data_IF_257040110094
#
_entry.id   IF_257040110094
#
_cell.length_a   1.000
_cell.length_b   1.000
_cell.length_c   1.000
_cell.angle_alpha   90.00
_cell.angle_beta   90.00
_cell.angle_gamma   90.00
#
_symmetry.space_group_name_H-M   'P 1'
#
loop_
_entity.id
_entity.type
_entity.pdbx_description
1 polymer ?
#
# COMPACT_ATOMS: atom_id res chain seq x y z
N UNK A 1 -36.48 61.58 45.03
CA UNK A 1 -35.14 61.55 45.42
C UNK A 1 -34.23 60.32 45.29
N UNK A 2 -33.37 60.70 45.37
CA UNK A 2 -31.69 60.17 44.87
C UNK A 2 -31.91 59.15 46.32
N UNK A 3 -31.24 57.92 45.86
CA UNK A 3 -29.90 57.06 46.68
C UNK A 3 -28.94 56.88 45.78
N UNK A 4 -27.94 57.49 45.81
CA UNK A 4 -26.55 57.00 45.03
C UNK A 4 -25.90 56.44 46.17
N UNK A 5 -24.88 55.33 45.06
CA UNK A 5 -24.18 54.80 45.91
C UNK A 5 -23.39 55.07 46.70
N UNK A 6 -23.08 53.78 47.84
CA UNK A 6 -22.34 53.81 48.70
C UNK A 6 -21.68 52.03 49.07
N UNK A 7 -20.16 51.98 48.61
CA UNK A 7 -19.97 50.75 48.99
C UNK A 7 -19.52 50.28 50.51
N UNK A 8 -19.48 49.25 50.90
CA UNK A 8 -18.21 48.83 51.57
C UNK A 8 -18.58 47.05 52.18
N UNK A 9 -17.74 46.71 51.99
CA UNK A 9 -17.10 45.43 52.25
C UNK A 9 -17.97 44.64 53.67
N UNK A 10 -18.44 43.30 52.83
CA UNK A 10 -18.21 42.28 53.79
C UNK A 10 -18.98 40.80 53.50
N UNK A 11 -17.87 40.57 52.09
CA UNK A 11 -18.37 38.79 51.27
C UNK A 11 -17.20 38.51 51.25
N UNK A 12 -16.43 37.60 52.13
CA UNK A 12 -15.03 36.63 51.68
C UNK A 12 -16.17 35.52 51.02
N UNK A 13 -15.78 35.73 49.52
CA UNK A 13 -15.78 34.78 48.72
C UNK A 13 -15.10 33.80 49.03
N UNK A 14 -15.33 32.67 49.51
CA UNK A 14 -14.89 31.56 50.27
C UNK A 14 -14.72 30.85 48.28
N UNK A 15 -13.67 31.34 47.94
CA UNK A 15 -13.10 30.68 46.74
C UNK A 15 -13.08 28.79 47.20
N UNK A 16 -13.79 28.32 46.61
CA UNK A 16 -13.52 26.28 46.77
C UNK A 16 -11.99 26.60 45.92
N UNK A 17 -10.91 25.72 46.73
CA UNK A 17 -10.21 25.36 46.18
C UNK A 17 -10.30 24.38 45.18
N UNK A 18 -9.66 24.76 43.93
CA UNK A 18 -9.42 23.71 42.86
C UNK A 18 -9.01 22.61 42.73
N UNK A 19 -9.29 21.28 43.46
CA UNK A 19 -8.90 20.16 43.01
C UNK A 19 -8.66 20.10 41.82
N UNK A 20 -7.15 20.21 41.51
CA UNK A 20 -6.49 19.56 40.20
C UNK A 20 -6.87 18.24 39.98
N UNK A 21 -7.85 17.91 40.04
CA UNK A 21 -8.65 16.14 39.16
C UNK A 21 -7.65 15.97 38.66
N UNK A 22 -6.40 15.14 38.20
CA UNK A 22 -5.63 14.41 37.43
C UNK A 22 -6.13 13.74 36.58
N UNK A 23 -7.37 13.67 36.08
CA UNK A 23 -8.23 13.23 34.80
C UNK A 23 -6.89 12.48 33.63
N UNK A 24 -6.48 11.69 34.23
CA UNK A 24 -5.30 10.42 33.33
C UNK A 24 -6.76 9.73 31.85
N UNK A 25 -6.37 10.52 31.18
CA UNK A 25 -6.49 10.13 30.02
C UNK A 25 -6.20 8.93 29.12
N UNK A 26 -6.95 7.54 29.99
CA UNK A 26 -6.42 5.95 28.90
C UNK A 26 -6.70 5.79 27.90
N UNK A 27 -7.58 7.01 27.29
CA UNK A 27 -7.43 7.18 25.66
C UNK A 27 -6.13 7.56 25.25
N UNK A 28 -5.67 8.29 25.28
CA UNK A 28 -4.05 8.82 25.03
C UNK A 28 -3.11 7.95 25.20
N UNK A 29 -3.30 7.63 26.50
CA UNK A 29 -1.85 6.43 26.88
C UNK A 29 -2.13 5.52 25.67
N UNK A 30 -3.58 4.53 25.62
CA UNK A 30 -3.55 3.80 25.08
C UNK A 30 -2.89 3.94 23.44
N UNK A 31 -3.02 4.97 22.88
CA UNK A 31 -2.63 5.51 21.90
C UNK A 31 -1.41 6.05 21.56
N UNK A 32 -0.47 5.82 23.25
CA UNK A 32 0.58 6.64 22.92
C UNK A 32 1.00 4.70 22.72
N UNK A 33 0.76 4.46 23.41
CA UNK A 33 1.02 2.53 23.41
C UNK A 33 0.62 1.92 22.48
N UNK A 34 -0.04 1.98 21.47
CA UNK A 34 -0.22 1.66 20.13
C UNK A 34 0.76 1.82 18.89
N UNK A 35 1.50 3.30 19.32
CA UNK A 35 2.46 4.20 18.19
C UNK A 35 4.01 3.36 18.75
N UNK A 36 4.13 2.71 19.87
CA UNK A 36 5.21 2.65 20.61
C UNK A 36 5.36 1.15 20.33
N UNK A 37 4.32 0.27 20.39
CA UNK A 37 4.19 -0.64 19.99
C UNK A 37 4.53 -0.72 18.35
N UNK A 38 3.85 0.12 17.34
CA UNK A 38 4.18 -0.60 16.28
C UNK A 38 5.96 0.09 15.82
N UNK A 39 6.25 0.98 16.89
CA UNK A 39 7.78 1.27 16.39
C UNK A 39 8.82 0.26 16.71
N UNK A 40 8.52 -0.87 18.05
CA UNK A 40 8.72 -1.62 17.96
C UNK A 40 8.97 -2.79 17.50
N UNK A 41 7.83 -2.67 16.83
CA UNK A 41 7.58 -3.87 15.44
C UNK A 41 8.40 -3.49 14.33
N UNK A 42 8.56 -2.66 14.13
CA UNK A 42 9.52 -1.87 12.93
C UNK A 42 10.53 -2.36 12.90
N UNK A 43 11.50 -1.87 14.29
CA UNK A 43 12.74 -2.55 14.80
C UNK A 43 12.83 -3.89 14.65
N UNK A 44 12.13 -4.39 15.72
CA UNK A 44 12.38 -6.37 16.00
C UNK A 44 11.90 -6.49 14.29
N UNK A 45 10.72 -6.64 13.59
CA UNK A 45 10.86 -7.36 12.54
C UNK A 45 11.95 -7.15 11.31
N UNK A 46 12.96 -6.17 11.80
CA UNK A 46 13.91 -5.76 10.58
C UNK A 46 15.01 -7.15 11.29
N UNK A 47 15.20 -6.93 12.45
CA UNK A 47 16.29 -8.01 13.25
C UNK A 47 15.34 -9.46 13.18
N UNK A 48 14.51 -9.73 12.99
CA UNK A 48 14.00 -10.94 13.45
C UNK A 48 13.94 -11.92 11.74
N UNK A 49 13.56 -11.13 10.39
CA UNK A 49 14.11 -11.15 9.38
C UNK A 49 14.66 -10.97 8.64
N UNK A 50 15.88 -11.10 9.23
CA UNK A 50 17.22 -11.21 8.19
C UNK A 50 17.92 -11.76 7.31
N UNK A 51 17.88 -11.36 5.99
CA UNK A 51 17.47 -11.87 4.63
C UNK A 51 18.49 -13.15 5.15
N UNK A 52 18.57 -14.35 5.14
CA UNK A 52 19.26 -15.53 4.77
C UNK A 52 19.29 -16.61 3.57
N UNK A 53 19.62 -15.50 2.22
CA UNK A 53 19.59 -16.01 1.48
C UNK A 53 19.96 -17.58 1.00
N UNK A 54 21.24 -17.85 1.58
CA UNK A 54 22.22 -19.26 1.69
C UNK A 54 21.17 -19.89 1.97
N UNK A 55 20.76 -19.58 3.14
CA UNK A 55 19.44 -21.12 3.43
C UNK A 55 17.97 -21.29 2.84
N UNK A 56 17.63 -20.02 1.95
CA UNK A 56 17.22 -19.94 1.40
C UNK A 56 16.74 -20.78 -0.26
N UNK A 57 18.24 -20.68 -0.64
CA UNK A 57 18.74 -21.16 -2.13
C UNK A 57 19.39 -22.76 -1.05
N UNK A 58 19.21 -22.87 -0.40
CA UNK A 58 19.81 -24.45 -0.13
C UNK A 58 18.39 -25.46 -0.06
N UNK A 59 17.41 -24.60 0.59
CA UNK A 59 16.31 -25.14 0.38
C UNK A 59 15.57 -25.30 -0.87
N UNK A 60 15.42 -24.67 -1.82
CA UNK A 60 15.18 -25.13 -2.90
C UNK A 60 16.06 -25.67 -3.83
N UNK A 61 17.18 -26.13 -3.51
CA UNK A 61 18.26 -27.13 -4.03
C UNK A 61 18.71 -27.96 -2.87
N UNK A 62 18.47 -28.26 -2.41
CA UNK A 62 18.58 -29.51 -1.13
C UNK A 62 20.27 -30.18 -1.80
N UNK A 63 19.75 -30.62 -2.38
CA UNK A 63 21.61 -31.71 -3.25
C UNK A 63 22.59 -30.69 -3.94
N UNK A 64 22.32 -29.12 -3.69
CA UNK A 64 23.49 -28.49 -4.25
C UNK A 64 24.60 -28.02 -3.14
N UNK A 65 25.68 -27.84 -3.82
CA UNK A 65 26.87 -27.29 -3.35
C UNK A 65 26.66 -25.62 -3.13
N UNK A 66 26.75 -24.86 -1.89
CA UNK A 66 26.07 -23.17 -2.16
C UNK A 66 27.05 -22.53 -1.60
N UNK A 67 28.03 -21.57 -2.41
CA UNK A 67 29.23 -20.88 -1.42
C UNK A 67 29.27 -19.78 -2.17
N UNK A 68 28.79 -18.50 -1.00
CA UNK A 68 29.08 -17.26 -1.17
C UNK A 68 30.31 -16.62 -1.55
N UNK A 69 30.50 -15.75 -2.99
CA UNK A 69 31.62 -15.10 -3.41
C UNK A 69 31.70 -13.62 -2.31
N UNK A 70 33.14 -13.96 -2.13
CA UNK A 70 33.65 -12.11 -1.65
C UNK A 70 32.43 -12.11 -0.64
N UNK A 71 32.14 -12.81 0.27
CA UNK A 71 31.05 -12.62 1.25
C UNK A 71 29.93 -11.81 1.10
N UNK A 72 29.92 -11.85 -0.48
CA UNK A 72 28.47 -11.01 -0.48
C UNK A 72 27.49 -11.77 -0.13
N UNK A 73 26.46 -11.10 0.22
CA UNK A 73 25.34 -11.69 0.47
C UNK A 73 24.23 -11.95 -0.64
N UNK A 74 24.40 -11.47 -2.04
CA UNK A 74 24.00 -11.21 -3.13
C UNK A 74 24.66 -11.98 -4.18
N UNK A 75 25.69 -12.38 -4.06
CA UNK A 75 26.19 -13.63 -5.04
C UNK A 75 26.70 -14.60 -4.41
N UNK A 76 26.19 -16.00 -5.15
CA UNK A 76 27.30 -17.29 -4.81
C UNK A 76 27.33 -18.39 -6.10
N UNK A 77 28.26 -19.22 -5.63
CA UNK A 77 28.76 -20.15 -6.35
C UNK A 77 27.90 -21.37 -6.60
N UNK A 78 27.13 -22.40 -7.26
CA UNK A 78 26.29 -23.40 -7.27
C UNK A 78 26.70 -24.57 -8.18
N UNK A 79 27.37 -25.35 -7.22
CA UNK A 79 27.70 -26.77 -8.09
C UNK A 79 26.19 -27.79 -7.98
N UNK A 80 25.87 -28.11 -9.14
CA UNK A 80 24.69 -29.47 -9.03
C UNK A 80 24.98 -30.51 -10.20
N UNK A 81 25.05 -31.55 -9.55
CA UNK A 81 24.98 -32.43 -11.04
C UNK A 81 26.18 -32.70 -11.66
N UNK A 82 27.53 -31.74 -11.02
CA UNK A 82 28.68 -31.35 -12.03
C UNK A 82 28.90 -30.61 -12.70
N UNK A 83 27.58 -29.98 -11.94
CA UNK A 83 27.86 -28.83 -13.46
C UNK A 83 27.69 -27.43 -12.34
N UNK A 84 28.62 -26.57 -12.86
CA UNK A 84 28.62 -25.13 -11.68
C UNK A 84 27.73 -23.82 -12.35
N UNK A 85 26.96 -23.14 -11.48
CA UNK A 85 26.65 -22.47 -11.94
C UNK A 85 27.08 -20.88 -11.15
N UNK A 86 26.52 -19.58 -11.82
CA UNK A 86 26.97 -18.30 -10.79
C UNK A 86 25.22 -17.77 -10.36
N UNK A 87 25.06 -17.56 -8.96
CA UNK A 87 23.43 -17.61 -8.66
C UNK A 87 23.80 -15.77 -8.32
N UNK A 88 23.08 -14.85 -8.13
CA UNK A 88 23.07 -13.94 -8.06
C UNK A 88 21.70 -13.48 -8.01
N UNK A 89 21.82 -12.33 -6.64
CA UNK A 89 20.06 -11.58 -5.84
C UNK A 89 20.25 -10.69 -6.42
N UNK A 90 18.76 -10.21 -6.92
CA UNK A 90 18.41 -8.89 -6.82
C UNK A 90 16.96 -8.61 -6.22
N UNK A 91 16.49 -7.51 -5.69
CA UNK A 91 15.04 -7.37 -5.04
C UNK A 91 14.64 -5.98 -6.19
N UNK A 92 13.36 -5.93 -6.24
CA UNK A 92 12.47 -4.87 -6.93
C UNK A 92 11.40 -4.68 -6.35
N UNK A 93 10.97 -3.17 -6.64
CA UNK A 93 9.42 -3.02 -6.24
C UNK A 93 8.35 -3.56 -6.45
N UNK A 94 7.93 -4.51 -6.89
CA UNK A 94 6.27 -5.50 -6.97
C UNK A 94 4.96 -4.94 -6.43
N UNK A 95 4.00 -5.32 -7.40
CA UNK A 95 2.65 -4.72 -7.11
C UNK A 95 2.02 -4.38 -5.41
N UNK A 96 2.83 -5.87 -4.57
CA UNK A 96 2.46 -5.63 -3.11
C UNK A 96 3.39 -5.09 -1.99
N UNK A 97 5.06 -5.22 -2.63
CA UNK A 97 5.79 -5.09 -2.09
C UNK A 97 7.17 -4.86 -2.78
N UNK A 98 8.12 -5.76 -2.03
CA UNK A 98 9.55 -6.20 -2.22
C UNK A 98 9.37 -7.47 -2.85
N UNK A 99 9.94 -7.57 -3.92
CA UNK A 99 9.82 -9.45 -4.77
C UNK A 99 11.50 -9.65 -4.73
N UNK A 100 11.62 -10.07 -4.34
CA UNK A 100 13.60 -11.25 -4.59
C UNK A 100 13.85 -11.83 -5.09
N UNK A 101 14.17 -12.56 -5.83
CA UNK A 101 14.39 -13.08 -7.07
C UNK A 101 16.43 -13.57 -7.11
N UNK A 102 16.61 -14.76 -7.50
CA UNK A 102 18.08 -15.30 -7.61
C UNK A 102 17.52 -16.16 -9.40
N UNK A 103 18.73 -15.55 -9.80
CA UNK A 103 18.99 -15.73 -11.04
C UNK A 103 20.16 -16.54 -11.30
N UNK A 104 20.09 -18.08 -11.77
CA UNK A 104 21.18 -19.06 -12.00
C UNK A 104 21.41 -19.21 -12.96
N UNK A 105 22.87 -18.68 -13.47
CA UNK A 105 23.44 -18.56 -14.77
C UNK A 105 24.66 -19.80 -14.89
N UNK A 106 24.37 -20.39 -16.25
CA UNK A 106 25.79 -21.32 -16.32
C UNK A 106 27.14 -20.45 -16.59
N UNK A 107 28.10 -21.84 -16.58
CA UNK A 107 29.28 -21.01 -17.17
C UNK A 107 29.62 -20.33 -18.45
N UNK A 108 28.56 -20.54 -19.48
CA UNK A 108 28.51 -19.95 -20.96
C UNK A 108 27.88 -18.67 -20.94
N UNK A 109 27.47 -18.01 -19.54
CA UNK A 109 26.82 -16.87 -19.52
C UNK A 109 25.32 -16.60 -19.83
N UNK A 110 24.54 -17.78 -19.61
CA UNK A 110 23.44 -17.93 -19.88
C UNK A 110 22.19 -18.68 -19.12
N UNK A 111 20.74 -18.09 -18.55
CA UNK A 111 20.55 -17.61 -17.43
C UNK A 111 19.44 -19.28 -17.33
N UNK A 112 20.07 -20.27 -16.55
CA UNK A 112 19.38 -21.37 -16.84
C UNK A 112 18.10 -21.21 -15.55
N UNK A 113 17.92 -20.76 -14.69
CA UNK A 113 16.05 -20.70 -14.15
C UNK A 113 16.35 -19.22 -13.27
N UNK A 114 15.09 -18.67 -13.32
CA UNK A 114 14.73 -17.67 -12.04
C UNK A 114 13.70 -17.79 -10.92
N UNK A 115 14.19 -17.94 -9.89
CA UNK A 115 13.43 -18.65 -9.19
C UNK A 115 12.99 -17.08 -7.65
N UNK A 116 11.79 -17.09 -7.54
CA UNK A 116 11.51 -16.23 -6.57
C UNK A 116 11.83 -16.59 -5.03
N UNK A 117 12.54 -15.93 -4.28
CA UNK A 117 13.14 -16.26 -2.95
C UNK A 117 12.06 -15.68 -1.85
N UNK A 118 11.43 -14.49 -2.41
CA UNK A 118 10.76 -13.97 -1.43
C UNK A 118 9.72 -12.75 -2.18
N UNK A 119 8.38 -12.39 -1.55
CA UNK A 119 7.68 -11.58 -2.77
C UNK A 119 6.60 -11.14 -1.40
N UNK A 120 5.96 -9.92 -1.75
CA UNK A 120 4.96 -9.34 -0.63
C UNK A 120 3.85 -9.17 -1.92
N UNK A 121 3.50 -9.75 -3.03
CA UNK A 121 2.62 -9.78 -3.86
C UNK A 121 1.50 -10.58 -3.47
N UNK A 122 0.13 -10.15 -4.01
CA UNK A 122 -1.03 -11.33 -3.78
C UNK A 122 -0.99 -12.62 -4.44
N UNK A 123 -0.49 -13.60 -3.71
CA UNK A 123 -0.20 -14.91 -4.01
C UNK A 123 -0.84 -15.74 -5.53
N UNK A 124 -2.08 -15.29 -5.87
CA UNK A 124 -2.99 -15.42 -6.68
C UNK A 124 -2.10 -15.05 -8.34
N UNK A 125 -1.20 -13.64 -7.98
CA UNK A 125 -0.54 -13.19 -9.40
C UNK A 125 0.57 -14.11 -9.87
N UNK A 126 1.67 -14.52 -8.56
CA UNK A 126 2.55 -15.05 -8.81
C UNK A 126 1.64 -16.58 -8.86
N UNK A 127 1.10 -17.17 -8.89
CA UNK A 127 0.24 -18.50 -9.13
C UNK A 127 0.01 -18.34 -10.62
N UNK A 128 -0.27 -17.36 -11.28
CA UNK A 128 -1.11 -16.98 -12.10
C UNK A 128 0.03 -16.63 -13.20
N UNK A 129 1.34 -16.36 -12.76
CA UNK A 129 2.33 -16.36 -13.76
C UNK A 129 3.30 -17.67 -13.61
N UNK A 130 3.21 -18.42 -12.72
CA UNK A 130 3.53 -20.01 -12.93
C UNK A 130 2.53 -20.24 -13.57
N UNK A 131 1.39 -20.31 -13.98
CA UNK A 131 0.43 -21.22 -14.58
C UNK A 131 0.91 -20.87 -15.92
N UNK A 132 0.97 -19.32 -16.32
CA UNK A 132 1.64 -18.57 -17.61
C UNK A 132 2.71 -19.73 -18.50
N UNK A 133 3.59 -19.92 -17.50
CA UNK A 133 4.57 -20.58 -17.73
C UNK A 133 5.36 -19.61 -18.13
N UNK A 134 5.01 -18.05 -17.84
CA UNK A 134 6.07 -16.79 -17.36
C UNK A 134 7.69 -17.14 -17.37
N UNK A 135 8.09 -17.53 -16.23
CA UNK A 135 9.33 -18.12 -16.34
C UNK A 135 10.29 -18.93 -17.50
N UNK A 136 9.70 -19.36 -18.06
CA UNK A 136 10.23 -20.12 -19.55
C UNK A 136 10.93 -19.00 -20.62
N UNK A 137 10.39 -17.84 -20.47
CA UNK A 137 11.07 -17.13 -21.06
C UNK A 137 12.71 -16.33 -20.91
N UNK A 138 12.83 -16.52 -19.25
CA UNK A 138 14.68 -16.11 -19.54
C UNK A 138 15.29 -17.17 -19.45
N UNK A 139 14.80 -18.88 -19.83
CA UNK A 139 15.63 -19.42 -20.43
C UNK A 139 16.59 -19.38 -21.59
N UNK A 140 17.97 -19.77 -21.38
CA UNK A 140 19.10 -19.55 -22.19
C UNK A 140 18.96 -18.03 -22.78
N UNK A 141 18.52 -17.27 -22.43
CA UNK A 141 18.81 -15.71 -22.51
C UNK A 141 20.05 -15.53 -22.07
N UNK A 142 20.95 -14.48 -22.64
CA UNK A 142 22.40 -14.08 -22.50
C UNK A 142 22.37 -13.20 -20.91
N UNK A 143 23.08 -13.03 -20.51
CA UNK A 143 23.46 -12.76 -19.16
C UNK A 143 23.32 -11.11 -19.23
N UNK A 144 23.69 -10.46 -19.94
CA UNK A 144 23.88 -9.35 -20.52
C UNK A 144 22.66 -8.77 -21.12
N UNK A 145 21.79 -9.61 -21.09
CA UNK A 145 20.25 -9.35 -21.62
C UNK A 145 19.48 -8.44 -21.36
N UNK A 146 19.33 -7.37 -22.40
CA UNK A 146 18.64 -5.97 -21.99
C UNK A 146 17.18 -6.44 -22.73
N UNK A 147 16.13 -5.91 -21.57
CA UNK A 147 14.41 -6.38 -21.87
C UNK A 147 14.07 -5.07 -22.52
N UNK A 148 13.60 -5.51 -23.55
CA UNK A 148 12.52 -4.33 -24.77
C UNK A 148 11.21 -4.97 -24.59
N UNK A 149 10.00 -4.51 -23.86
CA UNK A 149 9.11 -4.82 -23.88
C UNK A 149 8.29 -5.27 -24.84
N UNK A 150 7.54 -5.97 -25.33
CA UNK A 150 6.63 -6.47 -26.19
C UNK A 150 7.50 -6.44 -27.32
N UNK A 151 8.67 -6.81 -26.80
CA UNK A 151 9.79 -7.31 -28.56
C UNK A 151 10.44 -8.86 -28.31
N UNK A 152 11.15 -8.91 -27.08
CA UNK A 152 11.68 -9.34 -26.62
C UNK A 152 11.56 -10.70 -25.23
N UNK A 153 10.21 -10.00 -24.53
CA UNK A 153 9.42 -10.86 -23.63
C UNK A 153 8.39 -10.00 -22.92
N UNK A 154 7.28 -10.80 -22.49
CA UNK A 154 6.14 -11.15 -22.53
C UNK A 154 5.59 -10.91 -20.78
N UNK A 155 4.88 -9.98 -20.77
CA UNK A 155 4.23 -9.28 -19.38
C UNK A 155 2.93 -10.10 -19.16
N UNK A 156 2.42 -10.95 -17.88
CA UNK A 156 1.44 -11.37 -18.12
C UNK A 156 0.36 -10.68 -17.89
N UNK A 157 -1.07 -10.49 -18.70
CA UNK A 157 -2.17 -9.56 -18.09
C UNK A 157 -2.74 -9.92 -17.12
N UNK A 158 -3.27 -8.81 -16.23
CA UNK A 158 -3.56 -8.96 -14.76
C UNK A 158 -2.67 -8.88 -14.12
N UNK A 159 -1.32 -9.44 -14.60
CA UNK A 159 -0.17 -9.41 -13.27
C UNK A 159 0.77 -8.23 -14.21
N UNK A 160 0.41 -7.54 -14.65
CA UNK A 160 1.68 -7.06 -15.08
C UNK A 160 3.27 -6.37 -14.59
N UNK A 161 2.36 -5.76 -13.07
CA UNK A 161 3.52 -5.09 -12.21
C UNK A 161 4.18 -6.27 -11.59
N UNK A 162 3.94 -7.41 -11.31
CA UNK A 162 4.66 -8.57 -10.96
C UNK A 162 5.52 -9.01 -11.84
N UNK A 163 4.99 -9.03 -13.06
CA UNK A 163 6.14 -10.05 -14.20
C UNK A 163 7.02 -8.59 -14.25
N UNK A 164 6.65 -7.51 -14.66
CA UNK A 164 7.66 -6.37 -14.60
C UNK A 164 8.96 -6.04 -13.60
N UNK A 165 8.27 -6.40 -12.21
CA UNK A 165 9.40 -6.64 -11.59
C UNK A 165 10.13 -7.90 -11.05
N UNK A 166 9.77 -9.01 -11.27
CA UNK A 166 10.27 -10.21 -11.93
C UNK A 166 11.46 -10.17 -12.98
N UNK A 167 11.22 -9.37 -14.12
CA UNK A 167 12.11 -9.14 -15.24
C UNK A 167 13.47 -8.05 -14.87
N UNK A 168 12.87 -7.38 -14.32
CA UNK A 168 14.03 -6.17 -14.01
C UNK A 168 14.64 -7.03 -12.33
N UNK A 169 14.33 -7.69 -12.05
CA UNK A 169 14.70 -8.50 -10.85
C UNK A 169 16.24 -8.85 -11.29
N UNK A 170 15.42 -9.99 -12.64
CA UNK A 170 16.72 -10.85 -13.42
C UNK A 170 17.38 -10.28 -14.21
N UNK A 171 17.23 -9.12 -14.58
CA UNK A 171 18.18 -8.52 -15.51
C UNK A 171 18.94 -7.92 -14.77
N UNK A 172 19.19 -7.31 -13.50
CA UNK A 172 20.04 -6.63 -12.57
C UNK A 172 20.89 -7.64 -11.86
N UNK A 173 19.56 -8.55 -11.77
CA UNK A 173 20.69 -10.02 -10.74
C UNK A 173 21.83 -10.70 -12.09
N UNK A 174 21.36 -10.63 -13.30
CA UNK A 174 22.12 -11.35 -14.51
C UNK A 174 23.19 -10.13 -14.58
N UNK A 175 23.05 -8.99 -14.91
CA UNK A 175 24.05 -7.84 -15.14
C UNK A 175 25.21 -7.81 -14.12
N UNK A 176 24.67 -8.00 -13.11
CA UNK A 176 25.92 -8.11 -12.00
C UNK A 176 26.70 -9.34 -12.18
N UNK A 177 26.34 -10.11 -12.56
CA UNK A 177 27.27 -11.69 -13.35
C UNK A 177 27.64 -11.48 -14.45
N UNK A 178 27.50 -10.65 -15.38
CA UNK A 178 27.66 -10.40 -16.66
C UNK A 178 29.21 -9.36 -16.31
N UNK A 179 29.19 -8.51 -15.84
CA UNK A 179 30.25 -7.75 -15.25
C UNK A 179 30.91 -8.34 -14.70
N UNK A 180 31.10 -8.91 -13.35
CA UNK A 180 32.03 -9.46 -13.04
C UNK A 180 32.46 -10.50 -13.43
N UNK A 181 31.94 -11.69 -13.85
CA UNK A 181 32.64 -13.11 -14.48
C UNK A 181 32.59 -12.67 -15.75
N UNK A 182 32.30 -12.31 -16.28
CA UNK A 182 32.11 -12.31 -18.32
C UNK A 182 32.53 -11.30 -18.88
N UNK A 183 32.95 -10.47 -18.26
CA UNK A 183 33.80 -8.99 -18.81
C UNK A 183 32.57 -7.88 -19.73
N UNK A 184 31.70 -8.21 -20.05
CA UNK A 184 30.19 -7.75 -20.63
C UNK A 184 30.49 -6.32 -20.23
N UNK A 185 30.32 -5.25 -20.65
CA UNK A 185 29.42 -4.10 -19.94
C UNK A 185 27.92 -4.25 -20.76
N UNK A 186 27.33 -4.08 -19.03
CA UNK A 186 25.91 -3.87 -19.52
C UNK A 186 25.23 -2.60 -19.44
N UNK A 187 24.40 -2.63 -19.81
CA UNK A 187 23.35 -1.35 -20.71
C UNK A 187 21.88 -1.32 -19.22
N UNK A 188 22.43 0.22 -18.75
CA UNK A 188 21.47 0.33 -17.48
C UNK A 188 19.97 0.33 -17.85
N UNK A 189 18.81 -0.81 -17.16
CA UNK A 189 17.52 -0.24 -17.11
C UNK A 189 16.90 0.91 -17.50
N UNK A 190 16.69 0.89 -18.91
CA UNK A 190 15.74 2.17 -19.07
C UNK A 190 14.72 2.37 -17.88
N UNK A 191 14.48 3.35 -17.61
CA UNK A 191 13.52 4.32 -16.22
C UNK A 191 12.70 5.23 -17.29
N UNK A 192 12.34 4.60 -18.46
CA UNK A 192 11.00 5.54 -18.95
C UNK A 192 9.74 5.42 -18.86
N UNK A 193 9.03 6.23 -18.79
CA UNK A 193 7.73 6.60 -18.39
C UNK A 193 6.93 5.73 -19.19
N UNK A 194 6.19 4.54 -19.22
CA UNK A 194 5.17 3.75 -19.90
C UNK A 194 3.77 4.48 -19.95
N UNK A 195 3.34 5.35 -20.45
CA UNK A 195 1.78 6.07 -20.91
C UNK A 195 0.93 4.92 -21.25
N UNK A 196 0.12 4.83 -20.85
CA UNK A 196 -1.20 3.81 -21.05
C UNK A 196 -2.93 4.60 -21.33
N UNK A 197 -3.57 3.99 -21.55
CA UNK A 197 -4.74 5.15 -21.52
C UNK A 197 -5.20 4.69 -20.41
N UNK A 198 -5.40 3.64 -19.75
CA UNK A 198 -5.57 3.24 -18.56
C UNK A 198 -4.92 4.43 -17.45
N UNK A 199 -3.47 5.33 -17.32
CA UNK A 199 -3.03 6.29 -16.78
C UNK A 199 -4.02 7.45 -17.44
N UNK A 200 -4.47 7.23 -18.24
CA UNK A 200 -5.31 8.84 -18.68
C UNK A 200 -6.58 8.89 -18.18
N UNK A 201 -7.22 7.72 -18.32
CA UNK A 201 -8.39 7.49 -17.81
C UNK A 201 -8.48 7.97 -15.69
N UNK A 202 -7.33 7.48 -15.47
CA UNK A 202 -7.34 7.31 -14.34
C UNK A 202 -7.05 8.98 -13.79
N UNK A 203 -6.26 9.53 -14.28
CA UNK A 203 -5.96 10.91 -14.69
C UNK A 203 -7.47 12.26 -14.45
N UNK A 204 -8.56 11.63 -16.00
CA UNK A 204 -9.27 11.79 -16.01
C UNK A 204 -10.67 11.65 -15.28
N UNK A 205 -10.22 10.74 -14.38
CA UNK A 205 -11.47 10.40 -13.49
C UNK A 205 -11.34 10.98 -12.15
N UNK A 206 -9.86 11.31 -11.48
CA UNK A 206 -9.56 12.56 -10.38
C UNK A 206 -10.09 13.66 -10.65
N UNK A 207 -9.56 14.20 -11.77
CA UNK A 207 -9.70 15.75 -12.32
C UNK A 207 -11.42 16.30 -12.46
N UNK A 208 -12.56 14.89 -12.78
CA UNK A 208 -13.87 14.87 -12.62
C UNK A 208 -14.52 15.01 -11.59
N UNK A 209 -14.01 13.87 -10.72
CA UNK A 209 -14.15 13.84 -8.95
C UNK A 209 -13.73 15.33 -8.75
N UNK A 210 -12.82 15.93 -8.55
CA UNK A 210 -11.79 17.13 -8.44
C UNK A 210 -13.00 18.34 -8.33
N UNK A 211 -13.27 18.85 -10.11
CA UNK A 211 -14.45 19.73 -10.50
C UNK A 211 -15.46 19.65 -10.02
N UNK A 212 -16.42 18.35 -9.42
CA UNK A 212 -17.22 17.64 -8.98
C UNK A 212 -17.75 18.33 -7.23
N UNK A 213 -16.24 19.08 -6.85
CA UNK A 213 -16.24 19.50 -5.57
C UNK A 213 -16.72 20.76 -5.61
N UNK A 214 -17.09 21.57 -6.75
CA UNK A 214 -17.25 22.74 -6.79
C UNK A 214 -18.67 22.88 -7.53
N UNK A 215 -18.75 22.05 -8.81
CA UNK A 215 -20.30 21.89 -9.46
C UNK A 215 -21.45 21.13 -8.40
N UNK A 216 -20.83 20.35 -7.35
CA UNK A 216 -22.01 19.46 -6.41
C UNK A 216 -23.05 18.56 -7.26
N UNK A 217 -22.82 18.43 -8.52
CA UNK A 217 -23.42 17.71 -8.91
C UNK A 217 -23.83 15.88 -9.08
N UNK A 218 -25.04 15.32 -8.47
CA UNK A 218 -25.35 14.05 -8.10
C UNK A 218 -25.02 13.03 -9.48
N UNK A 219 -25.81 13.34 -10.38
CA UNK A 219 -25.57 12.84 -11.57
C UNK A 219 -24.35 12.25 -12.06
N UNK A 220 -23.11 13.47 -12.14
CA UNK A 220 -21.56 13.61 -12.57
C UNK A 220 -20.81 12.65 -11.40
N UNK A 221 -21.65 13.19 -9.97
CA UNK A 221 -20.83 11.83 -9.11
C UNK A 221 -21.72 10.71 -9.40
N UNK A 222 -22.48 10.19 -9.63
CA UNK A 222 -22.88 8.59 -10.49
C UNK A 222 -22.21 8.39 -11.06
N UNK A 223 -22.11 9.06 -12.59
CA UNK A 223 -20.81 8.44 -13.69
C UNK A 223 -19.97 7.98 -13.60
N UNK A 224 -18.99 9.02 -12.58
CA UNK A 224 -17.81 8.96 -12.55
C UNK A 224 -17.52 7.80 -11.47
N UNK A 225 -18.32 7.82 -10.46
CA UNK A 225 -18.27 6.24 -9.33
C UNK A 225 -18.20 4.90 -10.26
N UNK A 226 -19.35 4.96 -11.15
CA UNK A 226 -19.50 3.83 -11.79
C UNK A 226 -17.86 3.67 -12.71
N UNK A 227 -17.78 4.79 -13.36
CA UNK A 227 -16.91 4.67 -14.32
C UNK A 227 -15.14 4.49 -13.78
N UNK A 228 -15.32 4.83 -12.29
CA UNK A 228 -14.22 4.28 -11.53
C UNK A 228 -14.43 2.81 -10.91
N UNK A 229 -15.32 2.14 -10.91
CA UNK A 229 -15.44 1.10 -10.36
C UNK A 229 -15.16 0.48 -11.90
N UNK A 230 -15.66 0.90 -12.54
CA UNK A 230 -15.03 -0.06 -13.84
C UNK A 230 -13.75 -0.04 -14.48
N UNK A 231 -12.78 1.31 -14.30
CA UNK A 231 -11.36 1.26 -15.02
C UNK A 231 -10.23 1.42 -13.97
N UNK A 232 -10.81 1.55 -12.21
CA UNK A 232 -9.28 1.57 -11.34
C UNK A 232 -10.04 0.01 -10.80
N UNK A 233 -11.03 -0.36 -10.91
CA UNK A 233 -11.35 -1.73 -10.54
C UNK A 233 -11.03 -2.62 -11.00
N UNK A 234 -11.96 -2.86 -12.46
CA UNK A 234 -11.81 -4.22 -13.51
C UNK A 234 -10.65 -4.04 -13.91
N UNK A 235 -10.11 -2.89 -14.48
CA UNK A 235 -9.27 -2.75 -15.78
C UNK A 235 -7.99 -2.55 -15.22
N UNK A 236 -7.71 -1.86 -13.98
CA UNK A 236 -6.18 -1.22 -13.60
C UNK A 236 -5.87 -2.30 -12.10
N UNK A 237 -7.17 -2.50 -11.61
CA UNK A 237 -6.84 -3.66 -10.51
C UNK A 237 -6.13 -2.93 -9.22
N UNK A 238 -6.00 -1.84 -9.25
CA UNK A 238 -4.87 -0.95 -8.39
C UNK A 238 -6.04 -0.16 -7.32
N UNK A 239 -5.63 -0.27 -5.98
CA UNK A 239 -6.21 0.11 -5.18
C UNK A 239 -5.38 0.67 -3.98
N UNK A 240 -5.72 1.84 -3.38
CA UNK A 240 -4.78 2.12 -2.01
C UNK A 240 -5.55 1.18 -0.91
N UNK A 241 -4.34 0.65 -0.24
CA UNK A 241 -4.67 -0.76 0.91
C UNK A 241 -3.68 -0.34 2.03
N UNK A 242 -4.02 -0.81 2.73
CA UNK A 242 -2.89 -1.34 4.16
C UNK A 242 -1.36 -0.87 3.82
N UNK A 243 -1.45 -2.03 2.63
CA UNK A 243 -0.14 -2.77 2.33
C UNK A 243 0.76 -1.03 1.21
N UNK A 244 0.13 -0.50 0.58
CA UNK A 244 1.20 0.89 0.20
C UNK A 244 1.45 1.81 1.20
N UNK A 245 0.40 2.32 2.45
CA UNK A 245 1.35 2.79 3.22
C UNK A 245 2.02 1.77 4.64
N UNK A 246 1.78 0.78 4.35
CA UNK A 246 2.74 -0.17 5.07
C UNK A 246 4.17 -0.09 4.35
N UNK A 247 4.34 0.06 3.01
CA UNK A 247 5.49 -0.06 1.98
C UNK A 247 6.38 1.41 2.25
N UNK A 248 5.57 1.89 2.21
CA UNK A 248 6.04 3.43 2.19
C UNK A 248 6.71 3.84 3.58
N UNK A 249 6.07 3.30 4.93
CA UNK A 249 6.81 3.75 6.01
C UNK A 249 7.74 2.84 5.94
N UNK A 250 8.11 1.23 5.39
CA UNK A 250 9.41 0.58 5.28
C UNK A 250 10.51 1.26 4.16
N UNK A 251 10.57 2.05 3.69
CA UNK A 251 10.97 2.48 2.85
C UNK A 251 10.90 1.60 1.42
N UNK A 252 9.86 0.94 1.10
CA UNK A 252 10.01 0.67 -0.38
C UNK A 252 8.87 1.33 -0.82
N UNK A 253 9.37 2.58 -1.87
CA UNK A 253 8.96 3.34 -2.56
C UNK A 253 9.38 3.22 -3.83
N UNK A 254 7.95 2.59 -4.99
CA UNK A 254 8.03 2.11 -6.32
C UNK A 254 8.29 3.47 -6.89
N UNK A 255 9.40 3.58 -7.79
CA UNK A 255 9.66 4.70 -8.55
C UNK A 255 8.80 5.09 -9.80
N UNK A 256 8.77 6.25 -10.23
CA UNK A 256 7.43 6.35 -11.36
C UNK A 256 7.41 5.77 -12.38
N UNK A 257 8.62 5.28 -13.06
CA UNK A 257 8.30 4.59 -14.36
C UNK A 257 7.77 3.30 -13.88
N UNK A 258 8.06 2.52 -12.95
CA UNK A 258 7.27 1.25 -12.49
C UNK A 258 6.03 1.17 -11.93
N UNK A 259 5.54 2.50 -11.54
CA UNK A 259 4.37 2.31 -11.05
C UNK A 259 3.46 3.45 -11.09
N UNK A 260 3.39 4.37 -12.10
CA UNK A 260 2.50 5.76 -12.58
C UNK A 260 1.44 5.18 -11.81
N UNK A 261 0.54 4.36 -12.06
CA UNK A 261 -0.92 4.29 -11.73
C UNK A 261 -1.30 4.63 -9.78
N UNK A 262 -0.32 4.25 -9.22
CA UNK A 262 0.12 4.28 -8.10
C UNK A 262 0.24 5.91 -7.25
N UNK A 263 1.12 6.49 -8.09
CA UNK A 263 1.44 7.32 -8.31
C UNK A 263 0.07 8.70 -8.49
N UNK A 264 -0.46 8.50 -9.76
CA UNK A 264 -2.11 8.93 -9.77
C UNK A 264 -2.45 8.64 -8.56
N UNK A 265 -3.07 7.58 -8.00
CA UNK A 265 -4.03 7.61 -7.36
C UNK A 265 -3.61 8.08 -5.76
N UNK A 266 -2.81 7.16 -5.29
CA UNK A 266 -2.11 7.96 -3.84
C UNK A 266 -1.63 9.41 -4.15
N UNK A 267 -0.80 9.41 -4.86
CA UNK A 267 -0.43 10.95 -5.18
C UNK A 267 -1.47 11.91 -5.14
N UNK A 268 -2.02 11.59 -6.02
CA UNK A 268 -3.09 13.16 -6.16
C UNK A 268 -4.16 12.83 -4.92
N UNK A 269 -4.69 11.31 -4.01
CA UNK A 269 -5.47 11.75 -2.69
C UNK A 269 -4.58 12.38 -2.20
N UNK A 270 -3.35 11.75 -1.43
CA UNK A 270 -2.17 13.03 -0.78
C UNK A 270 -2.40 14.37 -1.19
N UNK A 271 -1.91 14.60 -2.22
CA UNK A 271 -2.00 16.03 -2.76
C UNK A 271 -3.44 16.93 -2.56
N UNK A 272 -4.39 16.46 -2.19
CA UNK A 272 -5.60 16.98 -2.04
C UNK A 272 -6.44 16.97 -0.56
N UNK A 273 -5.74 15.99 -0.10
CA UNK A 273 -5.77 16.05 1.76
C UNK A 273 -5.04 17.24 2.07
N UNK A 274 -3.23 17.68 1.35
CA UNK A 274 -3.02 18.13 2.05
C UNK A 274 -3.15 19.42 1.44
N UNK A 275 -3.82 20.11 0.24
CA UNK A 275 -4.53 21.16 -0.73
C UNK A 275 -5.67 21.54 0.03
N UNK A 276 -6.21 20.75 -0.29
CA UNK A 276 -7.87 21.03 0.54
C UNK A 276 -8.67 20.54 1.59
N UNK A 277 -7.58 19.88 2.27
CA UNK A 277 -8.34 18.90 3.70
C UNK A 277 -9.20 17.68 3.55
N UNK A 278 -9.57 17.56 2.13
CA UNK A 278 -10.72 16.61 1.92
C UNK A 278 -10.00 15.23 1.50
N UNK A 279 -10.18 14.15 1.84
CA UNK A 279 -10.37 12.94 1.42
C UNK A 279 -11.06 12.35 -0.12
N UNK A 280 -10.43 12.52 -1.25
CA UNK A 280 -11.52 12.82 -2.48
C UNK A 280 -11.54 11.15 -2.78
N UNK A 281 -10.78 10.02 -2.10
CA UNK A 281 -10.78 8.90 -2.85
C UNK A 281 -11.85 7.84 -2.28
N UNK A 282 -11.88 8.06 -0.98
CA UNK A 282 -12.75 6.96 -0.37
C UNK A 282 -14.01 6.95 -0.77
N UNK A 283 -14.85 8.44 -0.99
CA UNK A 283 -16.52 8.68 -1.34
C UNK A 283 -16.84 9.09 -3.38
N UNK A 284 -15.18 8.53 -3.86
CA UNK A 284 -15.34 9.69 -5.25
C UNK A 284 -14.91 8.28 -5.99
N UNK A 285 -13.77 8.19 -5.77
CA UNK A 285 -12.97 7.70 -6.54
C UNK A 285 -12.49 5.92 -6.52
N UNK A 286 -12.59 5.52 -4.98
CA UNK A 286 -12.61 4.01 -4.77
C UNK A 286 -13.56 3.17 -4.73
N UNK A 287 -13.36 1.80 -6.25
CA UNK A 287 -13.74 1.26 -6.61
C UNK A 287 -14.88 0.35 -6.08
N UNK A 288 -14.13 -0.03 -4.52
CA UNK A 288 -14.95 -0.70 -3.08
C UNK A 288 -16.10 0.13 -2.72
N UNK A 289 -16.24 1.05 -3.01
CA UNK A 289 -17.18 2.16 -2.59
C UNK A 289 -18.31 2.30 -3.89
N UNK A 290 -17.96 2.29 -4.72
CA UNK A 290 -18.54 1.99 -5.91
C UNK A 290 -19.57 0.99 -5.97
N UNK A 291 -18.99 -0.17 -5.86
CA UNK A 291 -19.39 -1.84 -5.61
C UNK A 291 -20.72 -1.65 -4.65
N UNK A 292 -20.03 -1.22 -3.30
CA UNK A 292 -21.26 -0.95 -2.19
C UNK A 292 -22.54 -0.22 -2.78
N UNK A 293 -21.95 1.06 -2.90
CA UNK A 293 -22.99 2.04 -3.16
C UNK A 293 -23.92 1.56 -4.18
N UNK A 294 -23.18 0.80 -5.43
CA UNK A 294 -24.19 0.57 -6.46
C UNK A 294 -25.00 -1.10 -5.63
N UNK A 295 -24.98 -1.73 -4.99
CA UNK A 295 -25.52 -2.69 -4.37
C UNK A 295 -26.76 -2.29 -2.90
N UNK A 296 -26.30 -1.67 -2.52
CA UNK A 296 -26.88 -1.07 -1.72
C UNK A 296 -28.05 0.35 -2.52
N UNK A 297 -27.91 0.74 -3.35
CA UNK A 297 -28.65 1.22 -4.60
C UNK A 297 -29.94 0.67 -5.04
N UNK A 298 -29.51 -0.99 -5.31
CA UNK A 298 -30.22 -1.61 -5.51
C UNK A 298 -31.28 -2.24 -4.83
N UNK A 299 -30.67 -2.54 -3.45
CA UNK A 299 -31.27 -3.18 -2.21
C UNK A 299 -32.12 -2.10 -1.85
N UNK A 300 -31.86 -0.55 -2.01
CA UNK A 300 -32.57 0.43 -1.13
C UNK A 300 -33.06 -0.28 0.24
N UNK A 301 -32.52 -1.01 1.08
CA UNK A 301 -32.83 -1.42 2.16
C UNK A 301 -32.08 -0.59 2.90
N UNK A 302 -32.85 -0.11 4.41
CA UNK A 302 -31.43 0.38 5.54
C UNK A 302 -32.09 0.01 6.83
N UNK A 303 -31.35 -0.81 7.45
CA UNK A 303 -31.14 -1.88 8.38
C UNK A 303 -30.54 -0.82 9.71
N UNK A 304 -31.76 -0.38 10.50
CA UNK A 304 -31.89 0.45 11.75
C UNK A 304 -30.53 -0.38 12.85
N UNK A 305 -29.40 0.49 13.14
CA UNK A 305 -28.58 -0.14 13.81
C UNK A 305 -28.41 0.06 15.18
N UNK A 306 -27.95 -0.67 15.80
CA UNK A 306 -28.49 -0.68 17.44
C UNK A 306 -27.21 0.69 17.95
N UNK A 307 -27.68 1.47 18.51
CA UNK A 307 -26.90 2.80 19.33
C UNK A 307 -25.78 2.16 20.19
N UNK A 308 -25.97 1.07 20.18
CA UNK A 308 -24.30 0.40 20.75
C UNK A 308 -23.14 0.55 19.41
N UNK A 309 -23.71 0.34 18.59
CA UNK A 309 -23.03 -0.16 17.58
C UNK A 309 -22.56 0.92 16.72
N UNK A 310 -23.82 2.12 16.27
CA UNK A 310 -22.57 3.68 15.60
C UNK A 310 -21.72 3.95 17.02
N UNK A 311 -21.82 3.88 18.32
CA UNK A 311 -21.21 4.15 19.39
C UNK A 311 -19.54 3.59 19.25
N UNK A 312 -19.63 2.46 18.87
CA UNK A 312 -18.47 1.71 18.89
C UNK A 312 -17.85 1.05 18.01
N UNK A 313 -18.16 1.12 16.64
CA UNK A 313 -17.56 0.22 15.43
C UNK A 313 -17.03 1.43 14.94
N UNK A 314 -16.73 2.27 15.14
CA UNK A 314 -15.44 3.22 14.54
C UNK A 314 -14.47 2.87 15.44
N UNK A 315 -13.62 2.39 16.66
CA UNK A 315 -12.69 1.82 16.95
C UNK A 315 -12.33 0.40 16.28
N UNK A 316 -13.67 -0.50 15.26
CA UNK A 316 -13.05 -1.47 14.26
C UNK A 316 -12.09 -1.33 13.37
N UNK A 317 -11.46 -0.33 12.53
CA UNK A 317 -11.62 0.09 11.40
C UNK A 317 -9.81 0.60 12.24
N UNK A 318 -9.54 0.92 13.42
CA UNK A 318 -8.61 1.40 13.94
C UNK A 318 -7.45 0.41 14.27
N UNK A 319 -8.17 -0.06 15.17
CA UNK A 319 -8.05 -1.96 16.05
C UNK A 319 -7.02 -2.36 14.19
N UNK A 320 -7.54 -2.96 13.24
CA UNK A 320 -7.74 -3.30 12.05
C UNK A 320 -6.43 -2.40 11.21
N UNK A 321 -6.57 -1.05 11.35
CA UNK A 321 -5.28 -0.63 10.57
C UNK A 321 -3.89 -0.93 11.46
N UNK A 322 -3.98 -0.72 12.89
CA UNK A 322 -2.84 -0.93 13.65
C UNK A 322 -2.64 -2.44 13.47
N UNK A 323 -3.24 -3.36 13.77
CA UNK A 323 -3.10 -4.58 13.61
C UNK A 323 -2.74 -4.99 12.17
N UNK A 324 -2.95 -4.67 11.31
CA UNK A 324 -2.12 -4.45 9.58
C UNK A 324 -0.95 -4.01 10.02
N UNK A 325 -0.56 -3.07 10.04
CA UNK A 325 0.25 -2.87 10.06
C UNK A 325 1.61 -2.92 10.90
N UNK A 326 0.76 -3.67 12.46
CA UNK A 326 1.86 -4.65 12.95
C UNK A 326 2.33 -5.85 12.58
N UNK A 327 1.43 -6.71 11.72
CA UNK A 327 1.78 -7.58 11.30
C UNK A 327 2.71 -7.24 9.94
N UNK A 328 2.69 -6.70 8.89
CA UNK A 328 3.40 -5.67 8.13
C UNK A 328 5.14 -5.65 8.78
N UNK A 329 4.80 -4.73 9.56
CA UNK A 329 6.05 -4.51 10.03
C UNK A 329 6.47 -6.12 10.78
N UNK A 330 6.28 -6.65 11.35
CA UNK A 330 6.85 -7.70 12.03
C UNK A 330 7.64 -8.89 10.92
N UNK A 331 7.08 -8.91 9.61
CA UNK A 331 7.08 -9.93 8.74
C UNK A 331 7.34 -9.38 7.63
N UNK A 332 8.00 -7.82 8.17
CA UNK A 332 8.71 -7.17 7.00
C UNK A 332 8.24 -7.47 5.46
N UNK A 333 6.98 -7.42 5.40
CA UNK A 333 6.18 -7.93 4.21
C UNK A 333 4.75 -6.83 4.07
N UNK A 334 4.79 -5.85 3.20
CA UNK A 334 3.86 -4.78 3.49
C UNK A 334 2.54 -4.98 3.34
N UNK A 335 2.09 -6.17 2.71
CA UNK A 335 0.70 -6.83 2.21
C UNK A 335 0.63 -7.88 3.43
N UNK A 336 1.30 -8.88 3.73
CA UNK A 336 0.97 -9.68 4.83
C UNK A 336 -0.09 -9.39 5.60
N UNK A 337 -0.42 -7.85 6.80
CA UNK A 337 -1.42 -7.30 7.05
C UNK A 337 -2.77 -7.16 6.35
N UNK A 338 -2.57 -6.85 4.93
CA UNK A 338 -3.88 -6.30 4.03
C UNK A 338 -5.19 -7.79 3.94
N UNK A 339 -6.03 -7.54 5.20
CA UNK A 339 -7.42 -8.07 4.74
C UNK A 339 -8.22 -7.72 3.66
N UNK A 340 -7.80 -6.51 3.43
CA UNK A 340 -8.78 -6.19 2.47
C UNK A 340 -9.36 -6.32 1.19
N UNK A 341 -10.62 -7.05 1.30
CA UNK A 341 -10.93 -7.95 -0.19
C UNK A 341 -10.87 -6.99 -1.38
N UNK A 342 -10.11 -6.49 -1.73
CA UNK A 342 -9.84 -5.66 -2.55
C UNK A 342 -9.36 -5.99 -4.11
N UNK A 343 -8.38 -6.48 -3.66
CA UNK A 343 -8.18 -7.48 -5.44
C UNK A 343 -9.22 -9.31 -5.06
N UNK A 344 -9.49 -9.33 -4.54
CA UNK A 344 -10.06 -10.55 -4.70
C UNK A 344 -11.30 -10.09 -5.70
N UNK A 345 -11.94 -9.07 -5.75
CA UNK A 345 -13.27 -8.76 -5.88
C UNK A 345 -13.14 -8.50 -7.37
N UNK A 346 -12.03 -7.84 -7.75
CA UNK A 346 -11.56 -7.22 -9.39
C UNK A 346 -11.21 -8.33 -9.90
N UNK A 347 -9.88 -9.52 -9.42
CA UNK A 347 -9.25 -10.17 -10.13
C UNK A 347 -9.88 -11.67 -10.26
N UNK A 348 -11.19 -11.93 -9.05
CA UNK A 348 -11.50 -12.91 -8.76
C UNK A 348 -10.74 -14.23 -8.59
N UNK A 349 -9.71 -13.90 -8.04
CA UNK A 349 -8.84 -14.69 -7.16
C UNK A 349 -8.71 -14.19 -5.79
N UNK A 350 -8.98 -14.92 -5.14
CA UNK A 350 -9.05 -14.75 -3.23
C UNK A 350 -8.39 -15.97 -2.80
N UNK A 351 -7.86 -15.37 -1.26
CA UNK A 351 -6.83 -16.59 -0.46
C UNK A 351 -7.55 -16.73 0.46
N UNK A 352 -8.03 -18.10 1.46
CA UNK A 352 -7.87 -17.84 2.42
C UNK A 352 -9.26 -17.44 3.22
N UNK A 353 -9.39 -16.73 4.24
CA UNK A 353 -10.25 -15.93 5.17
C UNK A 353 -11.03 -14.69 4.05
N UNK A 354 -10.27 -14.77 2.69
CA UNK A 354 -11.41 -13.25 1.72
C UNK A 354 -12.03 -14.23 1.10
N UNK A 355 -11.94 -15.54 1.03
CA UNK A 355 -13.80 -16.25 0.90
C UNK A 355 -14.68 -15.81 1.23
N UNK A 356 -14.25 -15.69 2.99
CA UNK A 356 -15.54 -15.71 3.50
C UNK A 356 -16.08 -14.10 3.84
N UNK A 357 -14.73 -13.17 4.09
CA UNK A 357 -14.97 -11.84 4.23
C UNK A 357 -15.55 -10.83 3.35
N UNK A 358 -15.00 -11.53 2.14
CA UNK A 358 -15.60 -10.59 0.43
C UNK A 358 -17.48 -10.91 0.47
N UNK A 359 -18.16 -11.86 0.57
CA UNK A 359 -19.00 -12.22 0.74
C UNK A 359 -20.02 -12.01 1.46
N UNK A 360 -19.92 -12.02 2.76
CA UNK A 360 -20.34 -11.40 4.17
C UNK A 360 -20.28 -9.79 3.80
N UNK A 361 -19.21 -8.94 3.10
CA UNK A 361 -19.59 -7.81 3.25
C UNK A 361 -19.86 -7.23 2.08
N UNK A 362 -20.33 -8.22 0.46
CA UNK A 362 -21.36 -7.88 0.14
C UNK A 362 -22.69 -7.76 0.56
N UNK A 363 -22.76 -9.09 0.72
CA UNK A 363 -24.19 -9.42 1.48
C UNK A 363 -24.73 -8.11 2.92
N UNK A 364 -23.45 -7.73 3.52
CA UNK A 364 -24.40 -6.90 4.42
C UNK A 364 -24.20 -5.22 3.53
N UNK A 365 -23.35 -5.18 2.75
CA UNK A 365 -23.67 -3.77 1.81
C UNK A 365 -25.17 -3.56 1.11
N UNK A 366 -25.65 -4.68 1.51
CA UNK A 366 -27.37 -4.94 0.79
C UNK A 366 -28.16 -4.17 1.99
N UNK A 367 -27.62 -4.22 2.81
CA UNK A 367 -28.44 -3.76 4.54
C UNK A 367 -28.26 -2.38 5.15
N UNK A 368 -26.51 -2.17 4.99
CA UNK A 368 -26.24 -0.98 5.44
C UNK A 368 -25.14 -0.67 4.19
N UNK A 369 -25.46 1.37 3.92
CA UNK A 369 -24.83 1.54 3.08
C UNK A 369 -22.93 1.84 3.44
N UNK A 370 -22.22 1.34 2.76
CA UNK A 370 -20.63 0.92 2.65
C UNK A 370 -20.29 0.56 4.17
N UNK A 371 -20.71 -0.81 4.36
CA UNK A 371 -20.33 -0.76 5.63
C UNK A 371 -19.00 -1.23 5.66
N UNK A 372 -18.00 -2.17 4.58
CA UNK A 372 -16.55 -2.02 4.75
C UNK A 372 -16.20 -0.76 5.17
N UNK A 373 -16.42 0.21 4.46
CA UNK A 373 -15.62 1.68 4.18
C UNK A 373 -16.17 2.15 5.67
N UNK A 374 -17.15 1.74 6.42
CA UNK A 374 -17.71 2.64 7.77
C UNK A 374 -17.01 1.90 8.80
N UNK A 375 -16.90 0.47 8.90
CA UNK A 375 -16.76 -0.47 9.64
C UNK A 375 -15.24 -1.23 9.91
N UNK A 376 -15.08 -1.85 8.76
CA UNK A 376 -13.89 -2.62 8.56
C UNK A 376 -12.45 -2.03 7.91
N UNK A 377 -12.22 -0.99 6.74
CA UNK A 377 -11.75 -0.37 6.05
C UNK A 377 -10.33 0.48 6.91
N UNK A 378 -9.12 -0.04 7.02
CA UNK A 378 -8.29 -0.09 7.74
C UNK A 378 -7.33 1.40 6.73
N UNK A 379 -7.46 1.04 5.30
CA UNK A 379 -6.91 2.00 4.16
C UNK A 379 -7.75 3.55 4.77
N UNK A 380 -8.90 3.33 4.63
CA UNK A 380 -9.87 4.92 4.72
C UNK A 380 -9.34 5.48 6.26
N UNK A 381 -9.42 4.22 7.61
CA UNK A 381 -9.37 4.95 8.71
C UNK A 381 -7.95 5.97 8.34
N UNK A 382 -7.09 5.20 7.54
CA UNK A 382 -5.47 6.11 7.73
C UNK A 382 -5.72 7.38 6.96
N UNK A 383 -6.14 7.12 5.53
CA UNK A 383 -6.96 8.51 5.01
C UNK A 383 -7.19 9.30 5.84
N UNK A 384 -8.13 8.87 6.57
CA UNK A 384 -9.02 9.74 7.76
C UNK A 384 -8.19 10.48 9.17
N UNK A 385 -7.47 9.27 9.45
CA UNK A 385 -6.37 10.25 10.08
C UNK A 385 -5.69 11.59 9.29
N UNK A 386 -5.07 10.74 8.37
CA UNK A 386 -4.46 11.84 7.89
C UNK A 386 -4.95 13.36 7.53
N UNK A 387 -5.76 13.21 6.69
CA UNK A 387 -6.90 14.28 6.83
C UNK A 387 -7.16 15.31 8.30
N UNK A 388 -7.55 14.26 9.26
CA UNK A 388 -7.74 14.79 10.64
C UNK A 388 -6.81 15.22 10.66
N UNK A 389 -5.09 15.20 10.99
CA UNK A 389 -3.76 15.80 11.38
C UNK A 389 -3.48 17.04 10.41
N UNK A 390 -3.83 16.71 9.41
CA UNK A 390 -3.62 17.99 8.33
C UNK A 390 -4.53 18.91 9.20
N UNK A 391 -5.88 18.77 8.77
CA UNK A 391 -6.62 19.89 9.43
C UNK A 391 -6.28 20.68 11.05
N UNK A 392 -6.06 19.84 11.93
CA UNK A 392 -5.52 20.12 12.87
C UNK A 392 -4.06 21.14 13.09
N UNK A 393 -3.32 20.73 12.35
CA UNK A 393 -2.03 21.43 11.82
C UNK A 393 -2.42 22.93 11.22
N UNK A 394 -3.09 22.64 10.39
CA UNK A 394 -3.58 23.95 9.76
C UNK A 394 -4.46 25.04 10.63
N UNK A 395 -5.01 24.69 11.46
CA UNK A 395 -6.01 25.30 12.85
C UNK A 395 -5.13 25.84 13.56
N UNK A 396 -3.66 25.32 14.04
CA UNK A 396 -2.79 25.74 15.14
C UNK A 396 -1.75 26.88 14.03
N UNK A 397 -1.45 26.82 12.83
CA UNK A 397 -0.52 27.72 12.01
C UNK A 397 -1.59 29.01 12.09
N UNK A 398 -2.68 28.95 11.66
CA UNK A 398 -3.77 30.14 11.13
C UNK A 398 -3.65 30.91 12.34
N UNK A 399 -3.45 31.10 13.26
CA UNK A 399 -3.18 32.56 14.14
C UNK A 399 -1.81 33.08 14.50
N UNK A 400 -0.88 32.40 14.02
CA UNK A 400 0.44 32.35 13.84
C UNK A 400 0.30 33.43 12.32
N UNK A 401 0.06 33.08 11.23
CA UNK A 401 0.13 33.82 10.10
C UNK A 401 -1.23 35.21 10.30
N UNK A 402 -2.14 35.38 10.93
CA UNK A 402 -2.95 36.32 11.07
C UNK A 402 -1.85 37.46 12.14
N UNK A 403 -1.26 36.92 13.21
CA UNK A 403 -0.50 37.69 13.85
C UNK A 403 0.75 38.68 13.74
N UNK A 404 1.24 37.76 12.61
CA UNK A 404 2.65 38.64 11.22
C UNK A 404 1.55 39.69 10.40
N UNK A 405 0.67 39.35 10.14
CA UNK A 405 -0.08 40.35 9.10
C UNK A 405 -0.61 41.40 10.09
N UNK A 406 -0.75 41.58 11.25
CA UNK A 406 -0.95 42.68 12.05
C UNK A 406 -0.38 43.67 12.90
N UNK A 407 1.01 43.55 12.17
CA UNK A 407 2.44 43.85 13.01
C UNK A 407 3.19 45.62 11.92
N UNK A 408 2.50 45.65 10.77
CA UNK A 408 2.43 46.57 10.07
C UNK A 408 0.81 47.89 9.58
N UNK A 409 0.64 48.65 10.71
CA UNK A 409 -0.13 49.57 10.42
C UNK A 409 0.91 50.97 11.96
#
# INVERSE_FOLDING_TARGET
MSCNDCQSQSCQKNTPATIVKWRFDYRKLFRLLALVSLVIAWFSGQELNRPDWKNALQSLYPQATIASIDNSDVLFTMTQKNSDYYVSIATENSFGGPLTVASIITSEGKVKSVDILNHSDTPAYIQKLKNAGYFRQFLRKEVDFLPVKDKNWDAVSGATLSSNAIMRANTRASHLIAERYFERTTEPLASTINYTVTHLLLALLIACSVTNIWLKNQTLKLVYVLASTAVIGFMANQMISVSNFSAVMMGFIPSLSENLGLWILLGSTLLTIVLLGKNIYCGNICPFHGVQYLLHKISNLNLPLFPAVLKHAHYIPKVGLWAGLMVGFLTINPSAGSYEPFSMIFSLQGEGIQWFILPSILIGAFFIPDMFCRFFCPAGEMLTLLTLYRNKLVYLIKPIFVRNKGGSL
#
